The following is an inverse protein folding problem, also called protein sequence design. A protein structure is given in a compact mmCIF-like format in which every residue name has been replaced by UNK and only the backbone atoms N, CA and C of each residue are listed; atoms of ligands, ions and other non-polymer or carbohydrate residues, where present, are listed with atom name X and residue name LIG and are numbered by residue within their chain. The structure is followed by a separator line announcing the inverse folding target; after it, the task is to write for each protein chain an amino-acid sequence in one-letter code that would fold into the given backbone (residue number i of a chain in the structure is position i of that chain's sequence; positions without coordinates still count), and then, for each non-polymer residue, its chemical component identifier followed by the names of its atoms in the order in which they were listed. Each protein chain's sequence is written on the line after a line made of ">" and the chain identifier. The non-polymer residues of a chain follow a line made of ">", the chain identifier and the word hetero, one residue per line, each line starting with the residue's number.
data_IF_075760124342
#
_entry.id   IF_075760124342
#
_cell.length_a   1.000
_cell.length_b   1.000
_cell.length_c   1.000
_cell.angle_alpha   90.00
_cell.angle_beta   90.00
_cell.angle_gamma   90.00
#
_symmetry.space_group_name_H-M   'P 1'
#
loop_
_entity.id
_entity.type
_entity.pdbx_description
1 polymer ?
#
# COMPACT_ATOMS: atom_id res chain seq x y z
N UNK A 1 6.72 -35.07 -6.07
CA UNK A 1 7.23 -33.95 -6.69
C UNK A 1 6.11 -32.39 -6.87
N UNK A 2 6.62 -31.56 -6.50
CA UNK A 2 5.50 -30.10 -6.53
C UNK A 2 6.29 -29.62 -7.63
N UNK A 3 5.24 -29.46 -8.82
CA UNK A 3 5.23 -28.94 -9.94
C UNK A 3 5.10 -27.04 -9.79
N UNK A 4 6.33 -26.92 -9.71
CA UNK A 4 6.60 -24.94 -9.36
C UNK A 4 5.79 -24.23 -10.59
N UNK A 5 5.41 -23.28 -10.44
CA UNK A 5 4.91 -23.02 -11.52
C UNK A 5 6.50 -22.34 -12.42
N UNK A 6 5.97 -22.14 -13.40
CA UNK A 6 7.07 -21.95 -14.38
C UNK A 6 7.55 -20.48 -13.54
N UNK A 7 8.85 -20.41 -13.72
CA UNK A 7 9.67 -19.47 -13.33
C UNK A 7 9.53 -18.27 -13.91
N UNK A 8 8.55 -17.42 -13.48
CA UNK A 8 8.43 -15.86 -13.79
C UNK A 8 9.29 -15.06 -14.43
N UNK A 9 8.72 -15.17 -15.99
CA UNK A 9 9.62 -13.81 -17.11
C UNK A 9 10.44 -12.94 -16.85
N UNK A 10 10.76 -11.98 -17.63
CA UNK A 10 11.87 -11.19 -17.48
C UNK A 10 11.17 -9.53 -16.75
N UNK A 11 10.17 -9.68 -15.70
CA UNK A 11 9.81 -8.76 -15.14
C UNK A 11 10.41 -8.14 -14.40
N UNK A 12 10.12 -7.28 -13.82
CA UNK A 12 11.03 -6.03 -12.87
C UNK A 12 11.00 -7.08 -11.29
N UNK A 13 12.03 -6.80 -10.88
CA UNK A 13 12.47 -7.43 -9.88
C UNK A 13 12.09 -6.04 -8.05
N UNK A 14 11.06 -6.43 -7.85
CA UNK A 14 10.59 -5.56 -6.48
C UNK A 14 11.57 -6.44 -4.91
N UNK A 15 11.93 -5.54 -3.85
CA UNK A 15 12.24 -6.25 -2.62
C UNK A 15 11.27 -4.98 -1.59
N UNK A 16 10.22 -6.35 -1.17
CA UNK A 16 9.40 -5.47 -0.26
C UNK A 16 9.84 -5.84 1.47
N UNK A 17 10.03 -5.02 2.28
CA UNK A 17 10.61 -5.26 3.39
C UNK A 17 9.95 -4.77 4.56
N UNK A 18 9.53 -5.06 5.32
CA UNK A 18 8.70 -4.94 6.89
C UNK A 18 8.42 -5.85 7.80
N UNK A 19 7.78 -5.46 8.58
CA UNK A 19 7.53 -6.70 9.96
C UNK A 19 5.98 -7.09 9.14
N UNK A 20 5.65 -8.44 9.76
CA UNK A 20 3.90 -8.38 9.54
C UNK A 20 3.71 -8.24 10.91
N UNK A 21 2.67 -7.46 10.82
CA UNK A 21 1.46 -7.36 12.37
C UNK A 21 0.55 -8.64 12.41
N UNK A 22 0.40 -9.01 13.62
CA UNK A 22 -1.34 -9.22 13.84
C UNK A 22 -2.36 -8.43 14.09
N UNK A 23 -3.23 -8.40 13.86
CA UNK A 23 -4.39 -7.34 13.06
C UNK A 23 -5.50 -8.42 14.15
N UNK A 24 -5.90 -8.31 15.23
CA UNK A 24 -6.23 -9.00 16.18
C UNK A 24 -8.22 -8.49 15.41
N UNK A 25 -8.31 -9.67 15.39
CA UNK A 25 -9.86 -10.45 14.52
C UNK A 25 -11.01 -11.36 15.07
N UNK A 26 -11.92 -11.15 16.12
CA UNK A 26 -12.64 -11.99 16.54
C UNK A 26 -13.31 -12.82 15.97
N UNK A 27 -13.47 -12.65 14.46
CA UNK A 27 -14.09 -13.62 13.81
C UNK A 27 -12.74 -14.78 13.22
N UNK A 28 -11.48 -14.56 13.59
CA UNK A 28 -10.63 -15.33 13.32
C UNK A 28 -10.13 -16.51 14.33
N UNK A 29 -10.64 -17.86 13.79
CA UNK A 29 -9.96 -18.93 14.95
C UNK A 29 -9.10 -18.78 15.75
N UNK A 30 -8.17 -18.37 15.20
CA UNK A 30 -6.58 -17.62 15.80
C UNK A 30 -7.10 -16.55 16.91
N UNK A 31 -7.90 -15.78 16.48
CA UNK A 31 -8.22 -14.55 16.94
C UNK A 31 -7.41 -13.23 16.56
N UNK A 32 -6.88 -13.40 15.33
CA UNK A 32 -5.96 -12.72 14.48
C UNK A 32 -5.60 -13.03 13.34
N UNK A 33 -5.24 -12.05 12.49
CA UNK A 33 -4.98 -12.23 10.82
C UNK A 33 -3.98 -11.85 10.70
N UNK A 34 -2.85 -12.40 9.85
CA UNK A 34 -2.08 -11.87 9.52
C UNK A 34 -1.84 -10.47 8.29
N UNK A 35 -1.19 -9.53 9.24
CA UNK A 35 -1.38 -8.16 8.74
C UNK A 35 -0.34 -7.30 8.05
N UNK A 36 -0.05 -6.59 7.92
CA UNK A 36 1.74 -5.93 7.54
C UNK A 36 1.92 -5.07 6.07
N UNK A 37 2.54 -4.39 6.19
CA UNK A 37 2.50 -3.68 4.81
C UNK A 37 3.19 -4.23 3.48
N UNK A 38 4.42 -4.94 4.35
CA UNK A 38 4.85 -6.10 4.04
C UNK A 38 4.81 -7.16 3.24
N UNK A 39 3.21 -7.43 3.73
CA UNK A 39 2.59 -8.49 3.29
C UNK A 39 1.60 -8.69 2.46
N UNK A 40 0.69 -7.68 2.51
CA UNK A 40 -0.35 -7.14 1.49
C UNK A 40 0.85 -6.24 0.34
N UNK A 41 1.46 -5.89 0.50
CA UNK A 41 2.25 -5.47 -0.47
C UNK A 41 2.75 -6.19 -1.24
N UNK A 42 3.25 -7.38 -0.89
CA UNK A 42 4.11 -8.81 -1.37
C UNK A 42 2.78 -9.53 -2.26
N UNK A 43 2.13 -9.77 -2.01
CA UNK A 43 1.16 -10.35 -2.50
C UNK A 43 0.28 -9.66 -3.68
N UNK A 44 0.16 -8.56 -3.53
CA UNK A 44 -0.37 -7.65 -4.79
C UNK A 44 0.37 -7.50 -5.76
N UNK A 45 1.64 -6.84 -5.46
CA UNK A 45 2.71 -6.79 -6.49
C UNK A 45 3.22 -8.33 -7.39
N UNK A 46 2.79 -9.25 -6.91
CA UNK A 46 3.27 -10.64 -6.71
C UNK A 46 2.12 -11.22 -8.61
N UNK A 47 0.91 -10.79 -7.71
CA UNK A 47 -0.63 -11.02 -8.23
C UNK A 47 -0.98 -10.06 -9.19
N UNK A 48 -0.10 -8.63 -9.33
CA UNK A 48 0.34 -8.28 -10.64
C UNK A 48 1.40 -8.63 -11.27
N UNK A 49 1.61 -9.21 -11.36
CA UNK A 49 2.97 -10.26 -12.48
C UNK A 49 4.27 -9.77 -12.60
N UNK A 50 4.68 -9.03 -10.75
CA UNK A 50 6.25 -8.51 -10.75
C UNK A 50 6.72 -9.70 -10.10
N UNK A 51 8.32 -9.73 -10.18
CA UNK A 51 8.87 -10.73 -9.62
C UNK A 51 9.14 -9.95 -8.32
N UNK A 52 8.92 -10.96 -6.96
CA UNK A 52 8.82 -10.29 -5.24
C UNK A 52 9.70 -11.35 -4.41
N UNK A 53 10.70 -10.44 -4.05
CA UNK A 53 11.64 -10.60 -2.94
C UNK A 53 10.49 -10.03 -1.79
N UNK A 54 10.00 -10.70 -0.54
CA UNK A 54 10.16 -10.43 0.26
C UNK A 54 10.81 -10.66 1.43
N UNK A 55 11.56 -9.58 2.39
CA UNK A 55 12.49 -9.98 3.77
C UNK A 55 11.20 -9.73 4.98
N UNK A 56 10.64 -10.51 5.65
CA UNK A 56 9.50 -10.31 6.26
C UNK A 56 9.76 -10.61 7.73
N UNK A 57 9.62 -9.76 8.59
CA UNK A 57 10.20 -9.55 10.09
C UNK A 57 8.79 -10.57 10.54
N UNK A 58 8.61 -11.64 11.74
CA UNK A 58 8.16 -12.22 12.41
C UNK A 58 7.86 -12.61 13.92
N UNK A 59 7.23 -12.64 14.54
CA UNK A 59 7.24 -13.09 15.92
C UNK A 59 6.81 -14.76 15.41
N UNK A 60 6.72 -15.37 16.93
CA UNK A 60 6.78 -16.73 17.08
C UNK A 60 5.49 -17.22 16.36
N UNK A 61 4.09 -16.24 16.65
CA UNK A 61 2.98 -16.52 16.29
C UNK A 61 2.75 -16.07 15.16
N UNK A 62 3.14 -15.25 14.22
CA UNK A 62 2.90 -14.49 12.79
C UNK A 62 3.95 -15.74 12.16
N UNK A 63 4.94 -16.13 12.41
CA UNK A 63 5.88 -16.84 11.81
C UNK A 63 4.76 -18.71 11.82
N UNK A 64 3.86 -18.77 12.08
CA UNK A 64 2.49 -20.24 11.96
C UNK A 64 1.28 -19.66 11.23
N UNK A 65 1.56 -18.44 10.39
CA UNK A 65 0.55 -18.24 8.98
C UNK A 65 0.55 -18.69 8.04
N UNK A 66 -0.87 -19.37 8.00
CA UNK A 66 -0.83 -19.92 7.15
C UNK A 66 -0.84 -18.96 5.43
N UNK A 67 -1.30 -17.95 5.84
CA UNK A 67 -0.84 -16.44 5.31
C UNK A 67 0.21 -16.57 4.33
N UNK A 68 1.12 -17.23 5.01
CA UNK A 68 2.95 -17.30 4.20
C UNK A 68 2.57 -18.36 3.04
N UNK A 69 1.91 -19.37 3.42
CA UNK A 69 2.07 -20.18 2.27
C UNK A 69 1.45 -19.52 0.80
N UNK A 70 0.27 -18.55 1.19
CA UNK A 70 -0.45 -17.59 -0.18
C UNK A 70 0.76 -17.21 -0.28
N UNK A 71 1.81 -16.54 0.12
CA UNK A 71 2.79 -15.67 -0.74
C UNK A 71 4.00 -16.38 -1.17
N UNK A 72 4.47 -17.77 -0.60
CA UNK A 72 4.91 -18.66 -1.71
C UNK A 72 4.02 -19.41 -3.03
N UNK A 73 2.59 -19.41 -2.53
CA UNK A 73 1.95 -20.15 -3.88
C UNK A 73 1.99 -19.50 -4.76
N UNK A 74 2.23 -18.04 -4.76
CA UNK A 74 2.42 -17.21 -5.95
C UNK A 74 3.53 -16.63 -6.54
N UNK A 75 4.25 -16.75 -5.51
CA UNK A 75 5.50 -17.38 -6.17
C UNK A 75 6.34 -15.99 -5.72
N UNK A 76 6.31 -15.65 -4.43
CA UNK A 76 6.96 -14.37 -3.77
C UNK A 76 8.34 -15.63 -2.89
N UNK A 77 9.37 -14.51 -3.24
CA UNK A 77 10.73 -15.10 -2.86
C UNK A 77 10.70 -14.49 -1.45
N UNK A 78 10.89 -15.83 -0.20
CA UNK A 78 10.20 -15.43 0.98
C UNK A 78 12.16 -15.39 1.83
N UNK A 79 12.28 -14.44 2.57
CA UNK A 79 12.93 -14.57 3.35
C UNK A 79 12.15 -14.13 4.34
N UNK A 80 12.44 -14.76 5.76
CA UNK A 80 11.78 -14.66 7.37
C UNK A 80 13.25 -14.45 7.56
N UNK A 81 13.00 -13.23 8.63
CA UNK A 81 13.72 -12.83 9.68
C UNK A 81 12.78 -12.99 11.22
N UNK A 82 13.51 -13.92 12.07
CA UNK A 82 12.49 -13.43 13.78
C UNK A 82 12.64 -13.21 14.07
N UNK A 83 11.55 -12.06 15.03
CA UNK A 83 11.75 -11.27 15.50
C UNK A 83 11.02 -11.70 17.16
N UNK A 84 12.11 -11.12 17.95
CA UNK A 84 11.63 -11.04 19.25
C UNK A 84 9.97 -10.91 19.75
N UNK A 85 9.52 -9.76 18.93
CA UNK A 85 7.95 -9.34 19.15
C UNK A 85 7.91 -8.96 17.99
N UNK A 86 6.71 -9.20 17.67
CA UNK A 86 5.69 -8.40 16.64
C UNK A 86 5.01 -7.91 16.78
N UNK A 87 4.36 -6.25 15.75
CA UNK A 87 3.78 -5.43 15.88
C UNK A 87 1.91 -6.07 16.03
N UNK A 88 1.12 -6.22 17.15
CA UNK A 88 0.11 -6.51 17.41
C UNK A 88 -1.29 -5.13 17.61
N UNK A 89 -1.67 -5.31 16.70
CA UNK A 89 -2.85 -4.13 16.55
C UNK A 89 -4.54 -4.72 16.82
N UNK A 90 -5.32 -3.84 17.25
CA UNK A 90 -6.87 -3.99 17.51
C UNK A 90 -6.98 -2.60 16.32
N UNK A 91 -7.50 -3.42 15.44
CA UNK A 91 -8.70 -2.56 14.65
C UNK A 91 -10.05 -2.28 14.66
N UNK A 92 -10.88 -0.88 15.59
CA UNK A 92 -11.37 -0.65 15.94
C UNK A 92 -12.52 0.13 14.66
N UNK A 93 -13.08 -0.33 13.85
CA UNK A 93 -13.70 0.37 12.43
C UNK A 93 -15.00 0.98 13.35
N UNK A 94 -14.83 2.51 12.96
CA UNK A 94 -16.12 3.10 13.09
C UNK A 94 -16.43 3.96 11.96
N UNK A 95 -17.81 4.32 11.79
CA UNK A 95 -18.23 4.74 10.64
C UNK A 95 -18.11 5.83 10.26
N UNK A 96 -16.83 6.70 10.74
CA UNK A 96 -16.34 7.89 10.63
C UNK A 96 -14.78 7.73 10.33
N UNK A 97 -14.23 6.71 10.95
CA UNK A 97 -12.71 6.51 10.78
C UNK A 97 -12.48 5.33 11.44
N UNK A 98 -10.88 4.86 10.99
CA UNK A 98 -10.30 3.42 11.79
C UNK A 98 -9.71 4.33 13.39
N UNK A 99 -9.80 3.84 14.23
CA UNK A 99 -9.42 4.05 15.68
C UNK A 99 -8.75 2.94 15.66
N UNK A 100 -7.54 2.57 16.08
CA UNK A 100 -6.12 1.92 16.17
C UNK A 100 -5.90 1.70 17.72
N UNK A 101 -5.60 0.34 18.59
CA UNK A 101 -5.15 0.30 19.25
C UNK A 101 -3.84 -0.47 19.68
N UNK A 102 -2.54 -0.11 19.96
CA UNK A 102 -1.46 -0.98 20.06
C UNK A 102 -1.98 -1.68 20.94
N UNK A 103 -1.26 -3.41 20.98
CA UNK A 103 -1.66 -4.27 21.99
C UNK A 103 -0.28 -4.52 22.19
N UNK A 104 0.82 -4.69 21.35
CA UNK A 104 1.90 -5.17 21.52
C UNK A 104 2.87 -4.18 20.25
N UNK A 105 4.63 -3.95 20.77
CA UNK A 105 5.35 -3.11 19.93
C UNK A 105 6.20 -4.09 19.04
N UNK A 106 6.67 -3.80 17.95
CA UNK A 106 7.36 -4.78 16.85
C UNK A 106 8.62 -4.02 17.71
N UNK A 107 9.74 -5.55 17.78
CA UNK A 107 10.80 -5.10 17.54
C UNK A 107 11.39 -4.34 16.61
N UNK A 108 12.98 -3.74 16.55
CA UNK A 108 13.61 -3.21 15.11
C UNK A 108 14.11 -4.80 14.20
N UNK A 109 13.32 -4.81 13.12
CA UNK A 109 13.77 -5.90 11.38
C UNK A 109 15.30 -5.69 11.57
N UNK A 110 16.47 -6.53 12.02
CA UNK A 110 17.74 -6.24 11.88
C UNK A 110 17.98 -6.34 10.14
N UNK A 111 18.60 -5.44 9.97
CA UNK A 111 19.28 -5.35 8.39
C UNK A 111 19.72 -6.75 7.95
N UNK A 112 19.04 -7.55 7.05
CA UNK A 112 19.05 -8.67 6.22
C UNK A 112 19.99 -8.85 5.17
N UNK A 113 21.58 -9.18 5.00
CA UNK A 113 22.02 -8.91 3.64
C UNK A 113 21.75 -9.61 2.74
N UNK A 114 21.09 -9.44 1.40
CA UNK A 114 20.57 -10.27 0.35
C UNK A 114 21.90 -11.53 -0.03
N UNK A 115 21.72 -12.92 -0.30
CA UNK A 115 22.62 -13.85 -0.60
C UNK A 115 23.48 -13.32 -1.55
N UNK A 116 24.39 -13.77 -1.55
CA UNK A 116 25.29 -12.73 -2.96
C UNK A 116 24.95 -14.19 -3.98
N UNK A 117 25.14 -13.54 -5.46
CA UNK A 117 24.62 -13.90 -6.07
C UNK A 117 23.38 -13.81 -6.93
N UNK A 118 22.12 -13.48 -6.13
CA UNK A 118 21.18 -12.77 -6.39
C UNK A 118 20.95 -11.71 -7.45
N UNK A 119 20.01 -11.36 -8.63
CA UNK A 119 19.53 -10.37 -9.20
C UNK A 119 19.18 -9.14 -8.60
N UNK A 120 20.43 -7.65 -8.57
CA UNK A 120 19.61 -6.86 -7.70
C UNK A 120 18.08 -5.93 -8.47
N UNK A 121 17.52 -5.74 -6.98
CA UNK A 121 16.07 -5.24 -7.69
C UNK A 121 15.86 -4.01 -8.24
N UNK A 122 14.99 -3.82 -9.11
CA UNK A 122 14.53 -2.76 -9.79
C UNK A 122 13.90 -1.58 -9.70
N UNK A 123 13.23 -2.18 -7.43
CA UNK A 123 12.77 -1.08 -6.78
C UNK A 123 12.82 -2.22 -5.47
N UNK A 124 12.93 -1.13 -4.57
CA UNK A 124 12.61 -1.63 -3.54
C UNK A 124 11.77 -0.82 -2.49
N UNK A 125 10.68 -1.74 -2.08
CA UNK A 125 8.96 -1.11 -1.06
C UNK A 125 9.70 -1.07 0.40
N UNK A 126 9.81 -0.16 0.99
CA UNK A 126 10.24 0.04 2.65
C UNK A 126 8.25 0.22 2.66
N UNK A 127 7.74 -0.60 3.77
CA UNK A 127 6.40 -0.98 4.17
C UNK A 127 6.65 -1.14 6.14
N UNK A 128 7.34 0.00 6.05
CA UNK A 128 7.25 0.17 7.77
C UNK A 128 5.57 -0.11 8.67
N UNK A 129 5.12 -0.89 9.40
CA UNK A 129 3.90 -0.73 10.39
C UNK A 129 3.93 0.10 11.57
N UNK A 130 5.31 0.11 12.71
CA UNK A 130 5.47 0.04 14.28
C UNK A 130 6.86 0.69 14.30
N UNK A 131 7.54 1.31 12.74
CA UNK A 131 8.60 2.20 12.95
C UNK A 131 9.97 1.00 13.31
N UNK A 132 10.00 -0.42 12.97
CA UNK A 132 10.69 -1.55 13.13
C UNK A 132 11.51 -1.27 11.91
N UNK A 133 11.54 -0.50 10.88
CA UNK A 133 12.25 -0.36 9.64
C UNK A 133 13.46 0.59 10.02
N UNK A 134 14.47 0.76 10.14
CA UNK A 134 15.28 2.20 9.77
C UNK A 134 16.41 1.84 9.14
N UNK A 135 17.42 3.64 8.78
CA UNK A 135 18.18 3.82 7.87
C UNK A 135 18.55 3.00 7.11
N UNK A 136 19.21 2.06 8.28
CA UNK A 136 20.37 1.50 7.52
C UNK A 136 20.32 0.14 6.23
N UNK A 137 18.74 -0.03 6.10
CA UNK A 137 18.12 -0.63 5.08
C UNK A 137 18.34 -0.21 3.77
N UNK A 138 18.99 1.35 3.74
CA UNK A 138 19.16 1.97 2.49
C UNK A 138 20.42 1.35 1.66
N UNK A 139 21.11 0.44 2.61
CA UNK A 139 22.49 0.12 2.31
C UNK A 139 22.12 -1.37 1.35
N UNK A 140 21.12 -1.78 1.23
CA UNK A 140 20.57 -2.61 0.10
C UNK A 140 19.89 -2.38 -1.30
N UNK A 141 19.89 -1.19 -1.24
CA UNK A 141 18.72 -0.40 -2.15
C UNK A 141 20.54 -0.07 -3.09
N UNK A 142 20.14 -0.68 -4.67
CA UNK A 142 20.93 -0.25 -5.61
C UNK A 142 20.63 0.90 -5.93
N UNK A 143 21.78 1.95 -6.87
CA UNK A 143 21.78 3.64 -7.19
C UNK A 143 20.78 4.03 -8.00
N UNK A 144 20.60 3.04 -8.82
CA UNK A 144 19.19 3.09 -9.90
C UNK A 144 17.91 2.73 -9.52
N UNK A 145 17.67 2.07 -8.45
CA UNK A 145 16.78 1.10 -7.83
C UNK A 145 15.60 2.26 -8.12
N UNK A 146 14.16 1.75 -7.95
CA UNK A 146 13.21 2.85 -7.64
C UNK A 146 12.84 2.40 -6.01
N UNK A 147 12.84 3.78 -5.19
CA UNK A 147 12.50 3.21 -3.89
C UNK A 147 10.96 4.12 -3.86
N UNK A 148 10.29 2.66 -2.85
CA UNK A 148 8.80 3.35 -2.80
C UNK A 148 8.77 3.09 -0.79
N UNK A 149 8.01 3.92 -0.57
CA UNK A 149 7.94 4.19 0.84
C UNK A 149 6.18 4.32 1.89
N UNK A 150 5.99 3.43 2.44
CA UNK A 150 4.76 3.91 3.00
C UNK A 150 4.67 4.86 4.73
N UNK A 151 4.31 5.09 4.92
CA UNK A 151 4.64 6.25 5.91
C UNK A 151 3.68 6.20 7.55
N UNK A 152 3.01 5.32 7.19
CA UNK A 152 2.02 4.55 8.21
C UNK A 152 2.89 4.27 9.66
N UNK A 153 3.69 3.36 9.42
CA UNK A 153 4.65 2.71 10.08
C UNK A 153 5.37 4.11 11.08
N UNK A 154 5.98 4.99 10.03
CA UNK A 154 7.09 6.33 10.85
C UNK A 154 6.04 7.24 11.38
N UNK A 155 4.80 7.51 11.12
CA UNK A 155 3.55 8.55 11.51
C UNK A 155 3.14 7.79 12.95
N UNK A 156 3.62 6.85 13.38
CA UNK A 156 3.34 6.64 14.87
C UNK A 156 4.23 7.01 16.09
N UNK A 157 3.34 7.12 17.57
CA UNK A 157 3.86 6.70 18.85
C UNK A 157 3.22 5.80 19.27
N UNK A 158 3.67 4.90 19.90
CA UNK A 158 3.14 3.32 19.68
C UNK A 158 3.47 3.03 21.73
N UNK A 159 2.51 2.46 22.41
CA UNK A 159 2.39 2.33 23.41
C UNK A 159 1.10 0.95 23.50
N UNK A 160 2.33 -0.19 24.29
CA UNK A 160 1.07 -1.16 24.34
C UNK A 160 -0.09 -0.53 25.12
N UNK A 161 -1.39 -1.13 24.78
CA UNK A 161 -2.41 -0.94 25.39
C UNK A 161 -3.08 0.26 25.22
N UNK A 162 -2.59 1.03 24.54
CA UNK A 162 -2.90 2.44 24.12
C UNK A 162 -2.98 2.46 22.86
N UNK A 163 -4.32 3.89 22.38
CA UNK A 163 -5.07 3.94 21.11
C UNK A 163 -3.09 4.94 20.44
N UNK A 164 -3.08 4.10 19.22
CA UNK A 164 -2.17 4.62 18.41
C UNK A 164 -2.53 6.01 17.99
N UNK A 165 -1.18 7.21 18.42
CA UNK A 165 -0.82 8.35 18.58
C UNK A 165 -0.51 8.59 17.45
N UNK A 166 -0.80 9.86 16.73
CA UNK A 166 -0.59 10.20 15.08
C UNK A 166 0.76 10.83 15.99
N UNK A 167 1.75 11.42 15.08
CA UNK A 167 2.92 12.05 15.57
C UNK A 167 3.18 12.85 13.60
N UNK A 168 3.86 13.96 13.63
CA UNK A 168 4.28 14.34 12.33
C UNK A 168 5.32 14.05 12.02
N UNK A 169 5.76 13.75 10.66
CA UNK A 169 6.71 13.62 9.84
C UNK A 169 8.14 13.76 10.21
N UNK A 170 9.28 12.79 10.02
CA UNK A 170 9.92 13.51 10.84
C UNK A 170 11.31 12.88 9.88
N UNK A 171 12.62 13.87 9.43
CA UNK A 171 13.76 13.85 8.66
C UNK A 171 13.88 11.96 8.83
N UNK A 172 14.02 11.82 7.96
CA UNK A 172 15.02 9.66 7.46
C UNK A 172 15.58 10.01 6.30
N UNK A 173 16.91 9.22 6.45
CA UNK A 173 17.38 9.13 5.19
C UNK A 173 16.43 8.19 4.01
N UNK A 174 15.78 7.64 4.64
CA UNK A 174 14.71 6.80 3.77
C UNK A 174 14.21 7.31 3.03
N UNK A 175 13.41 8.44 3.39
CA UNK A 175 12.08 9.53 3.21
C UNK A 175 13.57 10.34 2.13
N UNK A 176 14.01 10.97 2.40
CA UNK A 176 15.25 11.67 1.32
C UNK A 176 15.75 10.85 0.16
N UNK A 177 15.48 9.42 0.21
CA UNK A 177 15.77 8.52 -0.97
C UNK A 177 14.60 8.09 -1.46
N UNK A 178 13.42 8.33 -1.04
CA UNK A 178 12.20 7.95 -1.54
C UNK A 178 12.10 8.11 -2.83
N UNK A 179 11.64 7.35 -3.87
CA UNK A 179 11.20 7.99 -5.49
C UNK A 179 9.79 8.46 -4.89
N UNK A 180 8.72 7.46 -4.73
CA UNK A 180 6.97 7.34 -4.34
C UNK A 180 7.08 7.14 -2.80
N UNK A 181 6.33 8.18 -2.27
CA UNK A 181 5.93 8.41 -0.77
C UNK A 181 4.40 8.12 -0.62
N UNK A 182 3.67 7.50 0.22
CA UNK A 182 2.20 7.46 0.37
C UNK A 182 1.57 7.18 1.70
N UNK A 183 1.12 8.02 1.83
CA UNK A 183 0.65 7.86 3.22
C UNK A 183 -1.24 8.20 3.28
N UNK A 184 -2.18 8.23 4.28
CA UNK A 184 -3.71 8.19 4.83
C UNK A 184 -3.32 9.52 5.63
N UNK A 185 -4.57 10.76 4.47
CA UNK A 185 -4.92 11.73 5.76
C UNK A 185 -4.96 11.20 7.08
N UNK A 186 -5.29 10.26 7.46
CA UNK A 186 -5.78 9.93 8.70
C UNK A 186 -4.12 8.97 9.67
N UNK A 187 -3.59 9.37 9.15
CA UNK A 187 -2.33 8.86 9.39
C UNK A 187 -1.47 9.97 10.37
N UNK A 188 -2.20 11.75 9.58
CA UNK A 188 -1.24 12.69 10.19
C UNK A 188 -2.42 13.42 10.94
N UNK A 189 -1.77 13.77 12.01
CA UNK A 189 -2.25 14.62 13.10
C UNK A 189 -3.30 15.68 12.18
N UNK A 190 -4.26 16.16 13.08
CA UNK A 190 -5.15 17.11 12.10
C UNK A 190 -4.84 18.93 11.67
N UNK A 191 -3.68 19.21 12.16
CA UNK A 191 -2.80 20.47 12.36
C UNK A 191 -1.79 20.12 11.19
N UNK A 192 -1.44 18.97 10.83
CA UNK A 192 -0.33 18.68 10.09
C UNK A 192 -0.72 18.25 8.44
N UNK A 193 -0.43 19.36 7.71
CA UNK A 193 -0.22 18.84 6.07
C UNK A 193 0.19 18.42 6.09
N UNK A 194 0.28 18.54 4.28
CA UNK A 194 1.62 17.55 3.25
C UNK A 194 2.30 18.00 3.55
N UNK A 195 2.03 19.38 3.43
CA UNK A 195 3.85 20.72 3.77
C UNK A 195 4.82 19.87 4.30
N UNK A 196 4.38 19.24 5.25
CA UNK A 196 5.26 18.71 6.48
C UNK A 196 5.95 17.76 5.89
N UNK A 197 5.33 16.74 4.81
CA UNK A 197 5.96 15.71 4.30
C UNK A 197 7.10 15.73 3.25
N UNK A 198 6.49 17.06 2.23
CA UNK A 198 7.27 17.24 1.05
C UNK A 198 8.22 18.12 1.51
N UNK A 199 8.22 18.68 2.57
CA UNK A 199 9.61 19.60 3.22
C UNK A 199 10.88 18.50 3.64
N UNK A 200 10.81 17.29 4.18
CA UNK A 200 11.25 16.75 4.37
C UNK A 200 11.52 15.25 3.28
N UNK A 201 11.28 14.90 1.92
CA UNK A 201 11.22 13.75 0.87
C UNK A 201 11.96 14.46 0.11
N UNK A 202 12.49 13.48 -1.02
CA UNK A 202 13.54 13.81 -1.99
C UNK A 202 12.97 14.89 -2.45
N UNK A 203 13.45 15.74 -3.42
CA UNK A 203 12.90 16.39 -4.52
C UNK A 203 12.52 15.60 -6.01
N UNK A 204 11.91 15.83 -6.50
CA UNK A 204 11.02 14.86 -7.37
C UNK A 204 10.35 14.03 -7.23
N UNK A 205 10.36 13.44 -6.22
CA UNK A 205 9.16 12.40 -5.44
C UNK A 205 8.17 12.67 -5.50
N UNK A 206 7.29 11.94 -6.04
CA UNK A 206 5.52 11.53 -6.11
C UNK A 206 4.96 11.14 -4.42
N UNK A 207 4.70 12.28 -3.72
CA UNK A 207 3.54 11.98 -2.50
C UNK A 207 2.47 11.89 -2.98
N UNK A 208 1.74 10.87 -2.61
CA UNK A 208 0.02 10.15 -2.65
C UNK A 208 -0.50 10.42 -1.08
N UNK A 209 -1.00 11.66 -0.87
CA UNK A 209 -1.90 11.16 0.45
C UNK A 209 -3.52 10.69 -0.24
N UNK A 210 -3.48 9.56 0.53
CA UNK A 210 -5.10 9.33 0.64
C UNK A 210 -5.46 9.24 1.70
N UNK A 211 -7.15 9.22 0.66
CA UNK A 211 -8.48 9.91 1.64
C UNK A 211 -9.76 8.51 2.14
N UNK A 212 -8.96 7.70 2.08
CA UNK A 212 -10.43 6.95 2.10
C UNK A 212 -11.44 6.50 1.03
N UNK A 213 -12.54 6.43 1.48
CA UNK A 213 -14.00 6.62 0.38
C UNK A 213 -13.58 7.72 -0.75
N UNK A 214 -13.21 8.93 -0.13
CA UNK A 214 -12.99 10.22 -0.79
C UNK A 214 -12.11 10.17 -1.94
N UNK A 215 -11.18 9.25 -2.48
CA UNK A 215 -10.28 9.34 -3.17
C UNK A 215 -8.82 9.68 -2.28
N UNK A 216 -8.20 10.29 -2.87
CA UNK A 216 -7.05 11.52 -2.81
C UNK A 216 -6.51 11.85 -3.83
N UNK A 217 -5.07 13.09 -3.44
CA UNK A 217 -4.03 13.55 -3.58
C UNK A 217 -2.96 13.15 -4.10
N UNK A 218 -2.32 13.32 -5.04
CA UNK A 218 -0.91 13.36 -5.72
C UNK A 218 -0.21 14.68 -5.98
N UNK A 219 1.46 14.58 -4.98
CA UNK A 219 2.18 16.12 -5.20
C UNK A 219 3.38 15.46 -5.88
N UNK A 220 4.04 16.41 -6.60
CA UNK A 220 4.96 16.46 -6.75
C UNK A 220 6.07 17.14 -5.60
N UNK A 221 7.38 16.95 -5.31
CA UNK A 221 8.10 17.43 -4.07
C UNK A 221 8.57 18.79 -5.25
N UNK A 222 8.31 20.27 -5.16
CA UNK A 222 8.79 20.60 -5.60
C UNK A 222 10.55 21.30 -5.49
N UNK A 223 10.77 22.61 -5.97
CA UNK A 223 12.03 23.51 -5.16
C UNK A 223 12.16 23.81 -3.85
N UNK A 224 12.98 23.47 -2.75
CA UNK A 224 12.54 23.65 -1.52
C UNK A 224 11.38 22.93 -0.62
N UNK A 225 11.06 21.74 -0.98
CA UNK A 225 10.37 21.04 -0.62
C UNK A 225 8.65 21.37 -0.79
N UNK A 226 8.61 22.21 -1.98
CA UNK A 226 7.33 22.85 -1.89
C UNK A 226 6.24 21.58 -2.47
N UNK A 227 4.83 21.43 -1.90
CA UNK A 227 4.07 20.25 -2.56
C UNK A 227 3.03 21.46 -3.56
N UNK A 228 3.80 20.57 -4.71
CA UNK A 228 2.95 21.11 -5.75
C UNK A 228 2.53 19.91 -6.27
N UNK A 229 0.53 20.66 -6.35
CA UNK A 229 -0.61 19.37 -6.99
C UNK A 229 -0.45 18.91 -7.96
N UNK A 230 -0.32 17.39 -8.42
CA UNK A 230 -0.08 16.65 -9.79
C UNK A 230 -1.42 15.93 -9.97
N UNK A 231 -2.06 15.86 -9.50
CA UNK A 231 -3.44 14.90 -9.39
C UNK A 231 -4.48 14.52 -8.68
N UNK A 232 -5.13 14.66 -8.89
CA UNK A 232 -6.33 14.16 -8.21
C UNK A 232 -7.20 12.86 -8.66
N UNK A 233 -7.59 12.14 -7.82
CA UNK A 233 -8.28 10.75 -7.96
C UNK A 233 -9.61 10.92 -6.99
N UNK A 234 -10.37 9.95 -7.30
CA UNK A 234 -11.90 9.80 -6.52
C UNK A 234 -11.75 8.08 -6.59
N UNK A 235 -12.16 7.84 -5.27
CA UNK A 235 -12.59 6.61 -5.07
C UNK A 235 -12.90 5.41 -6.05
N UNK A 236 -12.96 4.37 -6.15
CA UNK A 236 -13.45 3.66 -7.31
C UNK A 236 -14.19 2.79 -6.35
N UNK A 237 -15.69 2.71 -6.40
CA UNK A 237 -16.54 2.00 -5.24
C UNK A 237 -16.15 0.60 -5.10
N UNK A 238 -16.19 -0.04 -4.37
CA UNK A 238 -16.02 -1.19 -3.53
C UNK A 238 -17.78 -1.88 -4.11
N UNK A 239 -17.91 -3.44 -4.24
CA UNK A 239 -19.29 -3.66 -4.06
C UNK A 239 -19.92 -3.98 -2.32
N UNK A 240 -18.95 -3.81 -1.91
CA UNK A 240 -18.89 -4.08 -0.45
C UNK A 240 -18.02 -3.62 0.10
N UNK A 241 -18.15 -3.61 1.38
CA UNK A 241 -16.75 -3.28 2.45
C UNK A 241 -16.76 -4.23 4.15
N UNK A 242 -15.64 -5.18 3.67
CA UNK A 242 -15.79 -6.34 4.52
C UNK A 242 -14.44 -6.24 5.51
N UNK A 243 -13.45 -5.75 5.14
CA UNK A 243 -12.46 -5.62 6.38
C UNK A 243 -11.08 -4.53 5.87
N UNK A 244 -11.64 -2.81 6.35
CA UNK A 244 -10.69 -2.07 5.61
C UNK A 244 -8.71 -2.25 6.00
N UNK A 245 -8.83 -2.82 6.29
CA UNK A 245 -7.08 -3.03 6.61
C UNK A 245 -6.20 -3.97 5.14
N UNK A 246 -5.01 -2.94 5.03
CA UNK A 246 -4.48 -3.15 4.02
C UNK A 246 -4.34 -2.42 3.10
N UNK A 247 -5.55 -1.64 2.66
CA UNK A 247 -5.93 -1.38 1.78
C UNK A 247 -5.36 0.27 0.81
N UNK A 248 -4.72 0.55 1.98
CA UNK A 248 -3.71 1.80 1.78
C UNK A 248 -2.09 1.24 1.13
N UNK A 249 -2.41 -0.06 1.60
CA UNK A 249 -0.87 -1.14 1.05
C UNK A 249 -1.10 -1.30 -0.21
N UNK A 250 -2.19 -2.45 -0.35
CA UNK A 250 -2.63 -2.63 -1.89
C UNK A 250 -2.10 -1.09 -2.85
N UNK A 251 -2.93 0.07 -2.40
CA UNK A 251 -3.03 1.28 -3.07
C UNK A 251 -1.43 1.16 -3.94
N UNK A 252 -0.67 1.56 -2.60
CA UNK A 252 1.17 1.74 -2.48
C UNK A 252 1.36 0.82 -3.55
N UNK A 253 1.55 -1.04 -3.68
CA UNK A 253 1.85 -1.39 -4.31
C UNK A 253 1.37 -1.85 -5.86
N UNK A 254 -0.25 -1.04 -6.12
CA UNK A 254 -0.46 -1.38 -7.37
C UNK A 254 0.23 -0.25 -8.04
N UNK A 255 0.25 1.21 -7.16
CA UNK A 255 0.96 2.27 -7.52
C UNK A 255 2.48 2.10 -8.06
N UNK A 256 3.76 1.68 -7.59
CA UNK A 256 4.68 0.88 -7.93
C UNK A 256 4.81 0.09 -8.86
N UNK A 257 3.62 -0.29 -9.01
CA UNK A 257 3.80 -1.83 -10.18
C UNK A 257 3.52 -1.10 -11.58
N UNK A 258 2.53 -0.37 -11.66
CA UNK A 258 2.53 1.08 -12.47
C UNK A 258 3.30 1.54 -12.60
N UNK A 259 4.65 1.87 -11.85
CA UNK A 259 4.97 2.74 -12.36
C UNK A 259 6.55 1.84 -12.94
N UNK A 260 6.70 0.79 -12.78
CA UNK A 260 7.49 0.04 -13.39
C UNK A 260 7.28 -1.07 -14.40
N UNK A 261 6.01 -0.86 -14.71
CA UNK A 261 5.32 -2.19 -16.03
C UNK A 261 4.35 -0.92 -16.29
N UNK A 262 4.53 -0.01 -17.03
CA UNK A 262 4.02 1.06 -17.73
C UNK A 262 2.75 0.70 -18.40
N UNK A 263 2.76 -0.84 -18.93
CA UNK A 263 1.83 -1.10 -19.72
C UNK A 263 0.64 -1.73 -19.06
N UNK A 264 0.70 -2.00 -17.93
CA UNK A 264 -0.51 -2.10 -16.74
C UNK A 264 -1.78 -1.01 -16.89
N UNK A 265 -0.94 0.19 -17.18
CA UNK A 265 -2.26 1.05 -17.74
C UNK A 265 -2.31 1.79 -19.04
N UNK A 266 -3.27 1.77 -19.69
CA UNK A 266 -3.22 1.97 -21.47
C UNK A 266 -4.57 3.03 -21.30
N UNK A 267 -4.56 3.66 -22.44
CA UNK A 267 -5.43 5.26 -22.42
C UNK A 267 -5.22 5.92 -22.79
N UNK A 268 -5.78 7.23 -22.85
CA UNK A 268 -5.50 9.02 -22.94
C UNK A 268 -5.37 9.04 -21.94
N UNK A 269 -4.99 10.43 -21.85
CA UNK A 269 -4.39 11.43 -20.20
C UNK A 269 -3.79 11.25 -19.46
N UNK A 270 -3.33 12.33 -18.37
CA UNK A 270 -2.11 12.12 -17.77
C UNK A 270 -1.85 10.37 -17.36
N UNK A 271 -0.61 10.03 -17.70
CA UNK A 271 0.44 9.22 -16.93
C UNK A 271 -0.37 8.55 -15.39
N UNK A 272 -0.15 9.63 -14.71
CA UNK A 272 0.05 9.77 -13.25
C UNK A 272 -1.44 9.98 -12.90
N UNK A 273 -2.51 10.10 -13.53
CA UNK A 273 -3.90 9.95 -13.37
C UNK A 273 -4.80 8.41 -13.38
N UNK A 274 -3.86 7.80 -14.69
CA UNK A 274 -4.14 6.56 -14.46
C UNK A 274 -3.80 5.40 -14.04
N UNK A 275 -2.44 5.86 -13.18
CA UNK A 275 -1.75 4.55 -11.77
C UNK A 275 -2.52 5.27 -10.91
N UNK A 276 -3.23 6.13 -10.63
CA UNK A 276 -3.61 6.35 -9.49
C UNK A 276 -5.31 5.78 -9.66
N UNK A 277 -5.74 5.65 -10.70
CA UNK A 277 -7.13 5.01 -11.26
C UNK A 277 -6.70 3.59 -10.65
N UNK A 278 -5.80 3.29 -11.26
CA UNK A 278 -5.77 1.31 -11.06
C UNK A 278 -5.00 1.52 -9.64
N UNK A 279 -4.88 1.80 -9.12
CA UNK A 279 -4.53 1.86 -7.59
C UNK A 279 -5.71 1.59 -6.79
N UNK A 280 -6.55 2.52 -6.80
CA UNK A 280 -7.57 3.05 -6.31
C UNK A 280 -8.34 1.54 -6.57
N UNK A 281 -8.65 1.43 -8.46
CA UNK A 281 -9.37 -0.02 -8.25
C UNK A 281 -9.03 -1.35 -7.42
N UNK A 282 -7.99 -1.34 -7.16
CA UNK A 282 -7.13 -2.28 -6.70
C UNK A 282 -7.37 -2.51 -5.09
N UNK A 283 -7.33 -0.84 -4.53
CA UNK A 283 -7.55 -1.08 -2.84
C UNK A 283 -9.18 -1.36 -3.36
N UNK A 284 -9.60 -0.67 -3.92
CA UNK A 284 -11.12 -1.31 -3.47
C UNK A 284 -11.68 -2.41 -3.76
N UNK A 285 -11.13 -3.31 -4.17
CA UNK A 285 -11.10 -4.94 -4.27
C UNK A 285 -10.57 -5.60 -3.23
N UNK A 286 -9.75 -4.85 -2.41
CA UNK A 286 -9.12 -5.35 -1.15
C UNK A 286 -9.93 -5.51 0.01
N UNK A 287 -10.83 -4.42 -0.40
CA UNK A 287 -11.77 -4.41 1.22
C UNK A 287 -12.63 -5.30 0.86
N UNK A 288 -13.10 -5.97 0.05
CA UNK A 288 -13.74 -7.18 -0.34
C UNK A 288 -14.49 -8.10 0.06
N UNK A 289 -12.43 -8.88 0.77
CA UNK A 289 -12.27 -9.85 1.43
C UNK A 289 -11.76 -9.70 2.63
N UNK A 290 -11.59 -10.74 3.86
CA UNK A 290 -10.82 -10.26 5.03
C UNK A 290 -9.29 -10.33 4.66
N UNK A 291 -8.35 -9.52 5.73
CA UNK A 291 -6.87 -9.74 5.37
C UNK A 291 -6.55 -9.79 4.60
N UNK A 292 -5.25 -10.22 4.14
CA UNK A 292 -4.42 -10.32 2.79
C UNK A 292 -5.23 -11.18 1.80
N UNK A 293 -5.78 -12.14 2.04
CA UNK A 293 -6.95 -12.85 0.68
C UNK A 293 -7.39 -11.53 -0.40
N UNK A 294 -7.96 -10.77 0.23
CA UNK A 294 -8.51 -9.20 -0.61
C UNK A 294 -7.35 -9.14 -1.93
N UNK A 295 -6.04 -9.22 -1.16
CA UNK A 295 -4.95 -8.55 -2.67
C UNK A 295 -5.65 -9.06 -3.75
N UNK A 296 -6.05 -8.28 -4.98
CA UNK A 296 -6.09 -8.43 -6.27
C UNK A 296 -5.27 -9.02 -6.84
N UNK A 297 -5.42 -9.89 -8.30
CA UNK A 297 -5.15 -10.12 -9.38
C UNK A 297 -5.29 -8.61 -10.72
N UNK A 298 -4.15 -8.84 -11.67
CA UNK A 298 -4.93 -8.28 -12.72
C UNK A 298 -5.63 -8.15 -13.58
N UNK A 299 -6.58 -9.28 -13.59
CA UNK A 299 -7.90 -9.41 -14.19
C UNK A 299 -9.04 -8.76 -13.72
N UNK A 300 -8.45 -9.27 -12.05
CA UNK A 300 -9.48 -8.20 -11.12
C UNK A 300 -10.22 -6.77 -10.91
N UNK A 301 -8.56 -6.18 -11.23
CA UNK A 301 -8.13 -5.08 -11.36
C UNK A 301 -8.81 -3.99 -12.34
N UNK A 302 -8.35 -5.02 -14.36
CA UNK A 302 -9.28 -4.86 -15.32
C UNK A 302 -10.67 -5.04 -15.19
N UNK A 303 -11.85 -5.75 -14.53
CA UNK A 303 -12.49 -5.82 -14.61
C UNK A 303 -13.75 -4.72 -13.98
N UNK A 304 -12.89 -4.46 -12.02
CA UNK A 304 -13.26 -3.26 -11.99
C UNK A 304 -13.05 -1.71 -12.73
N UNK A 305 -12.33 -1.64 -13.14
CA UNK A 305 -12.20 -0.21 -13.81
C UNK A 305 -13.24 -0.41 -14.92
N UNK A 306 -13.62 -1.41 -16.00
CA UNK A 306 -14.20 -1.65 -16.73
C UNK A 306 -15.60 -1.41 -16.52
N UNK A 307 -16.38 -1.63 -15.18
CA UNK A 307 -17.51 -1.83 -14.55
C UNK A 307 -17.30 -0.19 -13.86
N UNK A 308 -16.54 0.43 -13.47
CA UNK A 308 -16.33 1.77 -13.37
C UNK A 308 -16.57 2.66 -14.25
N UNK A 309 -16.37 2.47 -15.26
CA UNK A 309 -16.28 3.18 -16.31
C UNK A 309 -17.54 3.28 -17.33
N UNK A 310 -18.12 1.96 -17.06
CA UNK A 310 -19.48 1.45 -17.44
C UNK A 310 -20.61 2.68 -16.10
N UNK A 311 -20.31 2.21 -15.35
CA UNK A 311 -21.62 3.43 -14.66
C UNK A 311 -21.30 4.56 -14.50
N UNK A 312 -20.24 5.30 -14.85
CA UNK A 312 -19.65 6.78 -14.76
C UNK A 312 -20.93 7.09 -16.12
N UNK A 313 -20.35 6.13 -17.17
CA UNK A 313 -21.20 6.81 -18.36
C UNK A 313 -22.96 6.57 -18.85
N UNK A 314 -23.22 5.57 -17.75
CA UNK A 314 -24.72 5.52 -17.62
C UNK A 314 -25.17 6.89 -16.64
N UNK A 315 -24.89 7.02 -15.83
CA UNK A 315 -24.74 8.15 -14.72
C UNK A 315 -24.87 9.65 -15.49
N UNK A 316 -23.93 10.22 -16.01
CA UNK A 316 -23.60 11.01 -17.62
C UNK A 316 -24.86 10.99 -18.12
N UNK A 317 -25.68 9.85 -18.65
CA UNK A 317 -26.58 9.76 -19.81
C UNK A 317 -28.01 10.42 -19.01
N UNK A 318 -28.15 9.45 -17.89
CA UNK A 318 -29.43 10.01 -16.88
C UNK A 318 -29.11 10.95 -16.62
N UNK A 319 -28.47 11.98 -16.09
CA UNK A 319 -28.53 13.61 -15.78
C UNK A 319 -28.98 14.30 -16.83
N UNK A 320 -27.55 13.87 -18.57
CA UNK A 320 -28.53 14.65 -19.51
C UNK A 320 -29.86 14.52 -20.23
N UNK A 321 -30.81 13.26 -19.90
CA UNK A 321 -31.94 12.90 -19.80
C UNK A 321 -33.12 13.99 -19.10
N UNK A 322 -32.66 14.10 -17.33
CA UNK A 322 -33.34 14.99 -17.02
C UNK A 322 -33.03 16.32 -17.35
N UNK A 323 -32.00 16.91 -17.77
CA UNK A 323 -31.82 18.22 -18.05
C UNK A 323 -33.01 18.93 -19.45
N UNK A 324 -33.60 18.18 -19.93
CA UNK A 324 -33.87 18.36 -21.07
C UNK A 324 -35.72 19.10 -20.61
N UNK A 325 -36.37 18.99 -19.53
CA UNK A 325 -37.31 19.29 -19.50
C UNK A 325 -37.54 21.07 -19.72
N UNK A 326 -37.80 21.30 -21.16
CA UNK A 326 -38.57 22.48 -21.23
C UNK A 326 -39.43 23.42 -20.23
N UNK A 327 -39.59 24.50 -19.99
CA UNK A 327 -40.55 24.94 -18.66
C UNK A 327 -41.82 24.67 -19.93
N UNK A 328 -42.89 23.96 -19.99
CA UNK A 328 -44.51 24.70 -20.23
C UNK A 328 -44.57 26.03 -19.99
N UNK A 329 -44.78 27.24 -20.73
CA UNK A 329 -45.31 28.19 -21.02
C UNK A 329 -46.33 28.05 -20.72
N UNK A 330 -47.08 28.60 -19.54
CA UNK A 330 -48.51 28.70 -19.17
C UNK A 330 -48.42 29.73 -18.22
#
# INVERSE_FOLDING_TARGET
>A
MRVHPAAAGPGPLVVVVGAASRDLAIADARGWRLGGAVAYGALTLARLGLRVRAIVGLDAEAAAAEELELLDAVGVELTIVGLPSGPVFENIETPSRRRQRCIALSARLPRTRMADGHPLPDAVLFAPVAGEIGDEWLEIVPPGAFVAVGLQGLLRDLRPGAEVRRIGPQPSALLSRADLVSLSRDDLPPDVGIDAVTAIARPDATVILTASTRGGEAFRVGPAGAAVPAARYRAVPADQVVDQTGAGDVFLAAMLACRLVPSLVSGGGARLARELRFAAAAASLAVEVPGILGGPDLDAVRGRLTRARSRASRWARADSSRGSGRPSQA
#
